data_IF_122245701822
#
_entry.id   IF_122245701822
#
_cell.length_a   1.000
_cell.length_b   1.000
_cell.length_c   1.000
_cell.angle_alpha   90.00
_cell.angle_beta   90.00
_cell.angle_gamma   90.00
#
_symmetry.space_group_name_H-M   'P 1'
#
loop_
_entity.id
_entity.type
_entity.pdbx_description
1 polymer ?
#
# COMPACT_ATOMS: atom_id res chain seq x y z
N UNK A 1 14.96 0.02 15.72
CA UNK A 1 14.97 -1.14 14.34
C UNK A 1 13.97 -1.27 14.34
N UNK A 2 13.36 -0.34 12.98
CA UNK A 2 12.16 -1.08 12.67
C UNK A 2 12.27 -1.16 10.82
N UNK A 3 13.29 -1.38 10.48
CA UNK A 3 13.80 -1.67 8.75
C UNK A 3 13.70 -2.43 8.38
N UNK A 4 13.17 -3.60 8.73
CA UNK A 4 13.26 -5.03 8.08
C UNK A 4 12.12 -5.53 7.39
N UNK A 5 10.90 -5.00 8.09
CA UNK A 5 9.36 -5.98 7.85
C UNK A 5 9.08 -5.65 6.13
N UNK A 6 9.26 -3.99 6.49
CA UNK A 6 8.76 -3.36 4.94
C UNK A 6 9.61 -4.01 3.02
N UNK A 7 10.75 -4.67 4.30
CA UNK A 7 11.79 -4.80 2.44
C UNK A 7 11.07 -6.39 2.11
N UNK A 8 10.38 -6.86 3.18
CA UNK A 8 10.22 -8.66 2.84
C UNK A 8 8.67 -8.05 1.83
N UNK A 9 8.00 -7.83 2.43
CA UNK A 9 6.52 -7.82 2.04
C UNK A 9 6.72 -6.85 0.61
N UNK A 10 7.77 -5.82 0.48
CA UNK A 10 8.06 -5.05 -0.83
C UNK A 10 8.76 -6.54 -1.81
N UNK A 11 9.79 -7.22 -1.64
CA UNK A 11 9.84 -7.39 -2.45
C UNK A 11 9.21 -9.17 -2.99
N UNK A 12 8.20 -9.10 -3.05
CA UNK A 12 7.36 -10.46 -3.02
C UNK A 12 6.31 -9.79 -4.34
N UNK A 13 5.88 -8.54 -3.73
CA UNK A 13 4.73 -7.68 -4.72
C UNK A 13 5.41 -6.82 -5.07
N UNK A 14 6.72 -6.56 -4.85
CA UNK A 14 7.12 -5.02 -6.12
C UNK A 14 7.16 -5.37 -7.55
N UNK A 15 7.13 -6.84 -7.94
CA UNK A 15 6.61 -7.04 -8.90
C UNK A 15 5.42 -6.34 -9.81
N UNK A 16 4.82 -6.36 -9.14
CA UNK A 16 3.21 -5.65 -9.79
C UNK A 16 2.94 -4.36 -8.89
N UNK A 17 3.62 -3.90 -8.04
CA UNK A 17 3.40 -2.89 -7.23
C UNK A 17 4.70 -1.87 -7.85
N UNK A 18 5.43 -2.14 -9.00
CA UNK A 18 6.16 -1.05 -9.66
C UNK A 18 5.41 -0.05 -10.56
N UNK A 19 4.21 0.00 -10.84
CA UNK A 19 3.65 1.50 -10.93
C UNK A 19 2.85 2.12 -10.11
N UNK A 20 2.84 1.75 -8.59
CA UNK A 20 1.67 2.25 -7.96
C UNK A 20 3.11 2.44 -6.71
N UNK A 21 3.52 3.73 -6.61
CA UNK A 21 4.30 4.47 -5.60
C UNK A 21 3.85 3.83 -4.10
N UNK A 22 4.08 2.57 -4.09
CA UNK A 22 3.83 1.93 -2.53
C UNK A 22 3.97 3.06 -1.07
N UNK A 23 4.91 3.94 -1.09
CA UNK A 23 5.45 4.93 -0.78
C UNK A 23 4.12 6.29 -0.45
N UNK A 24 3.51 5.89 -1.50
CA UNK A 24 2.50 7.84 -1.67
C UNK A 24 1.33 6.45 -0.85
N UNK A 25 1.08 5.53 -1.39
CA UNK A 25 -0.31 4.84 -0.61
C UNK A 25 0.30 4.83 1.19
N UNK A 26 1.19 4.39 1.49
CA UNK A 26 1.86 4.51 2.73
C UNK A 26 1.58 5.55 3.53
N UNK A 27 2.21 7.14 2.57
CA UNK A 27 1.81 8.08 3.43
C UNK A 27 0.38 8.75 3.40
N UNK A 28 -0.45 8.05 2.44
CA UNK A 28 -1.96 8.61 2.33
C UNK A 28 -3.10 7.58 3.27
N UNK A 29 -2.48 6.51 3.68
CA UNK A 29 -3.05 5.91 4.42
C UNK A 29 -2.72 6.59 5.87
N UNK A 30 -1.72 6.78 6.29
CA UNK A 30 -1.05 7.38 7.54
C UNK A 30 -1.77 8.69 7.54
N UNK A 31 -2.09 9.83 6.27
CA UNK A 31 -2.72 10.95 6.50
C UNK A 31 -4.00 11.10 7.01
N UNK A 32 -4.65 9.99 6.94
CA UNK A 32 -5.93 9.18 6.65
C UNK A 32 -6.83 9.78 5.74
N UNK A 33 -6.38 9.52 4.61
CA UNK A 33 -7.36 9.19 3.51
C UNK A 33 -8.33 7.87 3.69
N UNK A 34 -9.19 8.39 2.67
CA UNK A 34 -10.73 7.45 2.41
C UNK A 34 -9.94 6.53 1.36
N UNK A 35 -10.54 5.53 1.62
CA UNK A 35 -10.15 4.43 0.41
C UNK A 35 -10.24 4.52 -1.48
N UNK A 36 -11.54 5.03 -1.58
CA UNK A 36 -11.55 6.11 -2.54
C UNK A 36 -10.41 7.10 -2.60
N UNK A 37 -10.44 7.89 -2.12
CA UNK A 37 -9.14 8.87 -2.83
C UNK A 37 -8.19 8.47 -2.90
N UNK A 38 -7.92 7.89 -1.99
CA UNK A 38 -6.15 6.96 -2.28
C UNK A 38 -6.35 6.18 -3.69
N UNK A 39 -7.68 5.50 -3.90
CA UNK A 39 -7.99 4.93 -4.99
C UNK A 39 -7.13 6.05 -6.35
N UNK A 40 -8.47 6.85 -6.19
CA UNK A 40 -8.31 7.76 -7.69
C UNK A 40 -7.04 8.84 -7.88
N UNK A 41 -6.06 8.75 -6.66
CA UNK A 41 -5.31 9.12 -6.23
C UNK A 41 -3.68 8.31 -7.18
N UNK A 42 -4.04 6.89 -7.24
CA UNK A 42 -3.20 6.34 -7.18
C UNK A 42 -3.25 5.45 -8.55
N UNK A 43 -4.74 5.84 -9.29
CA UNK A 43 -5.45 5.31 -10.80
C UNK A 43 -5.44 4.11 -10.18
N UNK A 44 -6.32 3.63 -9.43
CA UNK A 44 -6.18 2.07 -8.88
C UNK A 44 -7.61 1.90 -8.43
N UNK A 45 -8.11 0.69 -9.02
CA UNK A 45 -9.56 0.43 -7.84
C UNK A 45 -9.46 0.49 -6.79
N UNK A 46 -10.16 0.60 -6.27
CA UNK A 46 -10.93 0.47 -4.77
C UNK A 46 -10.61 -0.69 -4.03
N UNK A 47 -11.06 -1.78 -5.01
CA UNK A 47 -10.44 -3.56 -4.30
C UNK A 47 -9.01 -3.61 -4.36
N UNK A 48 -8.23 -3.46 -4.59
CA UNK A 48 -6.40 -2.80 -4.75
C UNK A 48 -6.47 -2.57 -3.38
N UNK A 49 -6.84 -1.24 -3.08
CA UNK A 49 -6.61 -0.80 -1.80
C UNK A 49 -6.81 -1.67 -0.55
N UNK A 50 -8.38 -1.94 -0.72
CA UNK A 50 -8.49 -2.74 0.25
C UNK A 50 -7.37 -4.00 0.62
N UNK A 51 -7.50 -4.80 -0.85
CA UNK A 51 -6.18 -5.54 -0.54
C UNK A 51 -5.15 -5.38 0.05
N UNK A 52 -4.52 -4.49 -0.16
CA UNK A 52 -3.45 -3.68 0.23
C UNK A 52 -3.02 -3.48 1.74
N UNK A 53 -4.50 -2.74 2.26
CA UNK A 53 -4.53 -2.30 3.72
C UNK A 53 -4.76 -3.91 4.51
N UNK A 54 -5.49 -4.82 3.53
CA UNK A 54 -6.02 -6.23 4.56
C UNK A 54 -4.38 -6.87 4.23
N UNK A 55 -3.19 -6.81 3.43
CA UNK A 55 -2.55 -7.35 3.54
C UNK A 55 -1.77 -6.59 4.48
N UNK A 56 -1.42 -5.48 4.76
CA UNK A 56 -0.62 -4.98 5.46
C UNK A 56 -1.31 -5.18 6.88
N UNK A 57 -2.49 -5.18 7.29
CA UNK A 57 -2.30 -5.27 8.95
C UNK A 57 -2.57 -7.37 9.45
N UNK A 58 -2.65 -7.86 8.45
CA UNK A 58 -2.08 -9.52 8.34
C UNK A 58 -0.97 -9.26 9.03
N UNK A 59 0.44 -8.89 8.76
CA UNK A 59 1.36 -9.18 9.01
C UNK A 59 1.68 -7.86 10.76
N UNK A 60 0.70 -7.52 11.20
CA UNK A 60 0.63 -7.32 12.54
C UNK A 60 0.37 -7.95 13.57
#
# INVERSE_FOLDING_TARGET
MKKKIGNYIMRKNIARLTEINFHDFVHMVQAGLCDEEIAEELGVHKSYIEKLKNEMQKDF
#
